data_IF_311196614232
#
_entry.id   IF_311196614232
#
_cell.length_a   1.000
_cell.length_b   1.000
_cell.length_c   1.000
_cell.angle_alpha   90.00
_cell.angle_beta   90.00
_cell.angle_gamma   90.00
#
_symmetry.space_group_name_H-M   'P 1'
#
loop_
_entity.id
_entity.type
_entity.pdbx_description
1 polymer ?
#
# COMPACT_ATOMS: atom_id res chain seq x y z
N UNK A 1 15.11 -33.44 49.89
CA UNK A 1 13.58 -33.59 49.98
C UNK A 1 13.21 -32.52 49.15
N UNK A 2 12.42 -33.23 48.37
CA UNK A 2 11.35 -32.25 47.18
C UNK A 2 9.98 -31.23 48.14
N UNK A 3 9.79 -30.22 48.39
CA UNK A 3 8.61 -29.77 49.17
C UNK A 3 7.08 -30.11 47.81
N UNK A 4 6.24 -30.66 48.54
CA UNK A 4 5.25 -30.89 47.34
C UNK A 4 4.54 -29.90 47.65
N UNK A 5 4.75 -28.99 46.42
CA UNK A 5 4.26 -27.61 46.29
C UNK A 5 2.35 -28.06 46.27
N UNK A 6 1.50 -27.37 47.10
CA UNK A 6 0.15 -27.96 47.62
C UNK A 6 -0.54 -27.51 45.99
N UNK A 7 -1.78 -27.74 45.64
CA UNK A 7 -2.43 -27.03 44.46
C UNK A 7 -3.36 -26.42 44.71
N UNK A 8 -3.82 -25.95 46.17
CA UNK A 8 -3.99 -24.90 46.66
C UNK A 8 -3.02 -23.42 46.05
N UNK A 9 -1.95 -23.98 46.38
CA UNK A 9 -1.13 -22.37 46.39
C UNK A 9 -1.27 -22.45 44.79
N UNK A 10 -0.96 -22.97 43.82
CA UNK A 10 -1.11 -22.73 41.91
C UNK A 10 -2.66 -21.82 41.98
N UNK A 11 -3.74 -22.38 42.33
CA UNK A 11 -4.96 -21.82 41.99
C UNK A 11 -5.05 -20.61 42.86
N UNK A 12 -4.70 -19.90 43.63
CA UNK A 12 -4.14 -18.62 44.75
C UNK A 12 -3.34 -17.78 43.62
N UNK A 13 -2.41 -18.31 42.92
CA UNK A 13 -1.60 -17.46 42.04
C UNK A 13 -1.98 -17.36 41.04
N UNK A 14 -2.69 -17.83 39.96
CA UNK A 14 -3.33 -18.11 38.86
C UNK A 14 -4.45 -17.36 38.20
N UNK A 15 -5.31 -17.01 39.22
CA UNK A 15 -6.00 -16.00 39.40
C UNK A 15 -6.12 -14.96 39.82
N UNK A 16 -5.70 -14.22 40.21
CA UNK A 16 -4.78 -12.70 40.40
C UNK A 16 -3.97 -12.71 39.22
N UNK A 17 -3.32 -13.55 38.73
CA UNK A 17 -2.64 -13.17 37.40
C UNK A 17 -2.80 -13.05 36.74
N UNK A 18 -4.64 -13.73 35.75
CA UNK A 18 -5.18 -13.80 34.83
C UNK A 18 -6.26 -12.60 35.13
N UNK A 19 -6.75 -12.19 36.33
CA UNK A 19 -7.33 -11.06 36.94
C UNK A 19 -6.61 -9.87 36.36
N UNK A 20 -4.88 -9.96 36.66
CA UNK A 20 -4.39 -9.12 36.58
C UNK A 20 -4.12 -8.52 34.78
N UNK A 21 -3.83 -9.63 34.20
CA UNK A 21 -3.46 -9.39 32.95
C UNK A 21 -5.05 -8.76 31.91
N UNK A 22 -5.86 -9.71 32.43
CA UNK A 22 -7.48 -8.77 31.61
C UNK A 22 -7.93 -7.47 32.83
N UNK A 23 -7.41 -6.88 33.66
CA UNK A 23 -7.51 -5.60 34.06
C UNK A 23 -6.48 -4.33 33.00
N UNK A 24 -5.20 -5.51 33.18
CA UNK A 24 -3.84 -4.85 32.30
C UNK A 24 -4.82 -4.63 30.60
N UNK A 25 -5.77 -5.75 29.98
CA UNK A 25 -6.10 -5.60 28.72
C UNK A 25 -7.69 -4.32 28.58
N UNK A 26 -8.05 -4.27 29.67
CA UNK A 26 -9.04 -3.38 29.66
C UNK A 26 -8.36 -2.03 29.65
N UNK A 27 -7.40 -1.86 30.39
CA UNK A 27 -6.72 -0.38 30.81
C UNK A 27 -5.80 -0.68 29.36
N UNK A 28 -5.40 -0.87 28.59
CA UNK A 28 -4.65 -0.54 27.51
C UNK A 28 -5.43 0.26 26.60
N UNK A 29 -5.26 1.36 26.74
CA UNK A 29 -6.08 2.46 25.36
C UNK A 29 -6.23 1.64 23.98
N UNK A 30 -7.76 1.90 23.53
CA UNK A 30 -7.59 2.04 22.47
C UNK A 30 -6.76 3.40 21.76
N UNK A 31 -5.28 3.52 21.05
CA UNK A 31 -4.72 4.13 20.52
C UNK A 31 -5.24 3.61 19.07
N UNK A 32 -6.36 3.93 18.66
CA UNK A 32 -6.80 4.39 17.30
C UNK A 32 -5.93 5.96 16.68
N UNK A 33 -5.06 5.63 16.30
CA UNK A 33 -4.54 7.10 15.41
C UNK A 33 -5.67 7.67 14.77
N UNK A 34 -6.36 8.72 15.58
CA UNK A 34 -7.42 9.86 15.41
C UNK A 34 -6.14 10.67 14.75
N UNK A 35 -5.52 10.10 13.27
CA UNK A 35 -5.64 11.65 12.29
C UNK A 35 -6.66 11.81 12.31
N UNK A 36 -6.52 13.68 11.69
CA UNK A 36 -7.55 14.38 11.41
C UNK A 36 -7.72 13.33 9.70
N UNK A 37 -8.68 13.27 9.49
CA UNK A 37 -8.49 12.99 7.48
C UNK A 37 -9.70 13.97 7.02
N UNK A 38 -8.32 14.96 6.22
CA UNK A 38 -9.14 16.11 5.94
C UNK A 38 -10.15 15.48 5.46
N UNK A 39 -11.48 15.47 5.51
CA UNK A 39 -12.79 15.72 4.77
C UNK A 39 -12.75 16.60 3.52
N UNK A 40 -12.02 16.20 2.96
CA UNK A 40 -12.47 17.24 1.47
C UNK A 40 -13.82 16.72 1.03
N UNK A 41 -14.42 17.61 0.99
CA UNK A 41 -16.08 16.92 0.21
C UNK A 41 -15.94 17.26 -0.80
N UNK A 42 -15.67 16.00 -1.57
CA UNK A 42 -15.51 15.56 -2.45
C UNK A 42 -17.58 15.72 -2.84
N UNK A 43 -17.71 17.05 -3.75
CA UNK A 43 -19.17 17.25 -3.94
C UNK A 43 -19.43 16.65 -4.81
N UNK A 44 -20.83 16.08 -4.57
CA UNK A 44 -21.40 14.99 -4.95
C UNK A 44 -21.43 14.95 -6.68
N UNK A 45 -20.82 16.05 -7.30
CA UNK A 45 -20.65 16.08 -8.95
C UNK A 45 -19.34 16.54 -9.17
N UNK A 46 -18.44 15.77 -8.32
CA UNK A 46 -16.92 15.87 -8.27
C UNK A 46 -17.09 14.31 -9.24
N UNK A 47 -16.20 14.71 -10.76
CA UNK A 47 -16.21 13.71 -11.68
C UNK A 47 -14.81 13.78 -11.94
N UNK A 48 -14.26 12.41 -11.67
CA UNK A 48 -12.85 12.27 -11.49
C UNK A 48 -11.92 12.09 -12.82
N UNK A 49 -13.41 11.45 -13.89
CA UNK A 49 -12.92 11.19 -15.09
C UNK A 49 -12.63 12.55 -16.01
N UNK A 50 -13.51 13.48 -15.47
CA UNK A 50 -13.89 14.70 -16.51
C UNK A 50 -13.21 15.83 -16.18
N UNK A 51 -12.10 16.75 -16.53
CA UNK A 51 -10.67 17.61 -16.62
C UNK A 51 -10.13 17.83 -17.37
N UNK A 52 -8.64 18.09 -17.50
CA UNK A 52 -8.07 18.21 -18.05
C UNK A 52 -6.46 18.24 -17.74
N UNK A 53 -5.54 17.91 -17.98
CA UNK A 53 -4.12 17.93 -17.96
C UNK A 53 -3.52 19.50 -17.56
N UNK A 54 -3.12 19.89 -16.68
CA UNK A 54 -2.21 21.29 -16.59
C UNK A 54 -1.32 20.91 -16.23
N UNK A 55 -0.29 21.95 -16.48
CA UNK A 55 1.46 21.70 -16.18
C UNK A 55 1.19 22.70 -14.62
N UNK A 56 2.70 21.75 -13.71
CA UNK A 56 2.14 22.57 -12.34
C UNK A 56 3.97 22.80 -12.26
N UNK A 57 4.84 23.92 -13.12
CA UNK A 57 6.37 23.19 -12.58
C UNK A 57 7.23 23.35 -10.96
N UNK A 58 6.36 23.14 -9.96
CA UNK A 58 6.92 23.55 -9.18
C UNK A 58 6.36 20.94 -8.49
N UNK A 59 5.67 20.48 -9.10
CA UNK A 59 5.59 19.48 -9.14
C UNK A 59 6.87 18.54 -9.59
N UNK A 60 6.68 17.72 -8.59
CA UNK A 60 8.17 16.57 -7.93
C UNK A 60 7.48 15.41 -8.93
N UNK A 61 7.87 14.39 -9.41
CA UNK A 61 7.67 13.13 -8.61
C UNK A 61 7.47 12.57 -7.70
N UNK A 62 6.57 11.51 -7.38
CA UNK A 62 6.50 11.18 -5.73
C UNK A 62 7.91 10.29 -5.61
N UNK A 63 8.68 9.61 -6.12
CA UNK A 63 9.36 8.59 -6.65
C UNK A 63 10.64 9.10 -7.18
N UNK A 64 11.73 8.36 -7.32
CA UNK A 64 13.06 8.80 -8.10
C UNK A 64 13.13 7.03 -8.97
N UNK A 65 14.15 7.31 -9.79
CA UNK A 65 15.05 5.95 -10.65
C UNK A 65 15.27 5.03 -9.47
N UNK A 66 15.36 5.20 -7.97
CA UNK A 66 16.04 4.38 -7.16
C UNK A 66 15.06 3.24 -7.13
N UNK A 67 13.77 3.89 -7.61
CA UNK A 67 13.03 2.15 -7.24
C UNK A 67 12.77 0.73 -7.62
N UNK A 68 12.60 0.01 -6.87
CA UNK A 68 13.12 -1.37 -7.27
C UNK A 68 12.72 -2.35 -8.13
N UNK A 69 11.02 -1.70 -7.80
CA UNK A 69 10.33 -2.19 -8.84
C UNK A 69 10.08 -2.15 -10.07
N UNK A 70 10.88 -0.62 -10.75
CA UNK A 70 11.22 -0.65 -11.93
C UNK A 70 11.63 -1.93 -13.05
N UNK A 71 11.51 -1.79 -14.35
CA UNK A 71 12.07 -2.90 -14.96
C UNK A 71 13.01 -1.62 -15.40
N UNK A 72 14.60 -2.17 -15.64
CA UNK A 72 15.75 -1.16 -16.85
C UNK A 72 14.95 -0.27 -17.88
N UNK A 73 14.82 -1.54 -18.51
CA UNK A 73 14.07 -0.94 -19.76
C UNK A 73 12.59 -0.26 -20.23
N UNK A 74 12.35 -0.07 -18.47
CA UNK A 74 11.26 0.80 -18.73
C UNK A 74 11.18 2.36 -17.47
N UNK A 75 12.69 2.26 -16.85
CA UNK A 75 12.89 3.52 -16.03
C UNK A 75 13.71 4.58 -17.13
N UNK A 76 13.00 5.79 -17.12
CA UNK A 76 13.22 6.81 -18.32
C UNK A 76 14.18 7.51 -17.42
N UNK A 77 13.97 7.60 -16.27
CA UNK A 77 14.75 8.42 -15.38
C UNK A 77 16.32 8.44 -15.13
N UNK A 78 16.03 6.61 -15.23
CA UNK A 78 17.73 5.90 -15.05
C UNK A 78 18.22 5.82 -16.57
N UNK A 79 17.45 5.83 -17.49
CA UNK A 79 17.90 5.74 -18.92
C UNK A 79 17.93 7.29 -19.56
N UNK A 80 18.16 8.32 -18.82
CA UNK A 80 18.78 9.83 -19.05
C UNK A 80 17.76 9.98 -19.86
N UNK A 81 16.71 9.96 -20.55
CA UNK A 81 15.15 10.41 -20.75
C UNK A 81 15.33 11.74 -21.07
N UNK A 82 15.39 12.91 -21.96
CA UNK A 82 15.04 14.11 -21.71
C UNK A 82 13.84 14.61 -21.89
N UNK A 83 13.89 16.01 -21.35
CA UNK A 83 11.97 16.46 -20.62
C UNK A 83 11.53 15.70 -19.86
N UNK A 84 12.02 14.77 -18.76
CA UNK A 84 11.43 14.10 -17.87
C UNK A 84 10.98 15.46 -17.01
N UNK A 85 11.26 16.76 -16.57
CA UNK A 85 10.92 17.53 -15.76
C UNK A 85 9.54 18.32 -16.31
N UNK A 86 9.31 18.12 -17.49
CA UNK A 86 8.29 18.70 -18.23
C UNK A 86 7.52 17.65 -18.31
N UNK A 87 7.72 16.17 -18.50
CA UNK A 87 6.92 15.32 -18.56
C UNK A 87 6.08 14.95 -17.25
N UNK A 88 6.77 15.13 -16.07
CA UNK A 88 6.94 14.94 -14.69
C UNK A 88 6.05 16.17 -13.77
N UNK A 89 6.03 17.20 -14.54
CA UNK A 89 5.28 18.15 -14.24
C UNK A 89 3.86 18.27 -14.35
N UNK A 90 3.20 17.74 -15.49
CA UNK A 90 1.60 17.59 -15.42
C UNK A 90 0.98 16.95 -14.44
N UNK A 91 -0.06 17.42 -14.40
CA UNK A 91 -0.55 16.53 -13.55
C UNK A 91 -2.30 16.74 -13.82
N UNK A 92 -3.03 15.67 -13.94
CA UNK A 92 -5.13 15.75 -13.74
C UNK A 92 -5.61 16.44 -12.98
N UNK A 93 -6.29 17.54 -13.45
CA UNK A 93 -7.06 18.53 -12.72
C UNK A 93 -8.52 18.22 -12.78
N UNK A 94 -9.61 17.42 -12.37
CA UNK A 94 -10.58 17.74 -12.56
C UNK A 94 -11.67 18.60 -12.60
N UNK A 95 -12.59 18.89 -12.75
CA UNK A 95 -13.22 20.58 -12.96
C UNK A 95 -14.08 21.04 -12.34
N UNK A 96 -14.55 20.08 -11.14
CA UNK A 96 -15.10 20.75 -9.74
C UNK A 96 -14.85 20.40 -8.95
N UNK A 97 -13.22 19.65 -9.17
CA UNK A 97 -12.81 19.17 -7.47
C UNK A 97 -11.23 19.65 -7.84
N UNK A 98 -10.60 18.97 -6.66
CA UNK A 98 -8.95 19.14 -6.36
C UNK A 98 -8.50 17.49 -6.06
N UNK A 99 -7.95 16.77 -7.04
CA UNK A 99 -7.35 15.53 -7.19
C UNK A 99 -6.33 15.98 -6.31
N UNK A 100 -6.18 15.60 -4.87
CA UNK A 100 -5.38 15.57 -3.96
C UNK A 100 -4.31 14.64 -4.64
N UNK A 101 -2.79 14.66 -4.48
CA UNK A 101 -1.83 13.58 -4.45
C UNK A 101 -2.16 12.36 -3.50
N UNK A 102 -1.87 11.32 -3.91
CA UNK A 102 -2.13 9.74 -2.79
C UNK A 102 -1.09 9.89 -1.90
N UNK A 103 -1.33 9.96 -0.38
CA UNK A 103 -0.71 9.87 0.16
C UNK A 103 0.11 8.23 0.94
N UNK A 104 1.07 7.91 0.52
CA UNK A 104 1.46 6.45 0.88
C UNK A 104 0.90 6.04 2.39
N UNK A 105 1.25 6.85 3.25
CA UNK A 105 1.51 6.13 4.38
C UNK A 105 0.20 6.37 4.82
N UNK A 106 -0.84 6.98 4.51
CA UNK A 106 -2.27 7.10 4.64
C UNK A 106 -2.95 5.70 4.05
N UNK A 107 -2.72 5.35 2.74
CA UNK A 107 -3.02 4.47 2.37
C UNK A 107 -2.62 2.67 2.59
N UNK A 108 -1.23 2.89 2.94
CA UNK A 108 -0.57 1.86 3.46
C UNK A 108 -1.52 1.32 4.95
N UNK A 109 -1.19 2.20 5.78
CA UNK A 109 -2.16 2.47 7.25
C UNK A 109 -3.52 2.23 6.97
N UNK A 110 -4.30 2.49 5.90
CA UNK A 110 -5.63 1.87 5.86
C UNK A 110 -5.64 0.40 5.56
N UNK A 111 -4.64 -0.09 4.55
CA UNK A 111 -4.78 -1.13 3.92
C UNK A 111 -3.82 -2.38 4.87
N UNK A 112 -3.60 -1.62 6.24
CA UNK A 112 -2.73 -2.81 7.17
C UNK A 112 -3.08 -4.28 7.10
N UNK A 113 -2.72 -5.25 7.05
CA UNK A 113 -2.79 -6.56 7.49
C UNK A 113 -3.72 -7.24 6.38
N UNK A 114 -3.62 -6.72 5.07
CA UNK A 114 -4.50 -7.35 3.72
C UNK A 114 -3.51 -7.09 2.25
N UNK A 115 -4.08 -7.93 1.66
CA UNK A 115 -3.49 -8.18 0.64
C UNK A 115 -4.54 -7.40 -0.82
N UNK A 116 -3.45 -7.05 -1.61
CA UNK A 116 -3.90 -6.34 -2.78
C UNK A 116 -3.73 -7.19 -3.81
N UNK A 117 -4.55 -7.20 -4.60
CA UNK A 117 -4.28 -8.21 -5.81
C UNK A 117 -4.67 -7.02 -7.56
N UNK A 118 -3.86 -7.28 -8.47
CA UNK A 118 -3.93 -6.67 -9.82
C UNK A 118 -4.10 -8.03 -10.35
N UNK A 119 -5.27 -7.65 -11.44
CA UNK A 119 -5.03 -8.71 -12.50
C UNK A 119 -5.60 -7.96 -13.73
N UNK A 120 -4.60 -7.75 -14.92
CA UNK A 120 -4.73 -7.86 -16.43
C UNK A 120 -3.76 -7.67 -17.08
N UNK A 121 -3.36 -6.97 -18.17
CA UNK A 121 -2.12 -7.32 -19.09
C UNK A 121 -1.39 -6.24 -19.03
N UNK A 122 0.02 -5.65 -19.88
CA UNK A 122 1.01 -5.18 -19.49
C UNK A 122 0.64 -3.78 -18.93
N UNK A 123 -0.57 -3.05 -19.60
CA UNK A 123 -0.74 -1.58 -19.02
C UNK A 123 -1.14 -1.55 -17.46
N UNK A 124 -1.83 -2.60 -17.24
CA UNK A 124 -1.98 -3.00 -15.25
C UNK A 124 -0.49 -3.25 -14.82
N UNK A 125 0.23 -4.19 -16.08
CA UNK A 125 1.75 -3.96 -15.09
C UNK A 125 2.68 -2.79 -14.70
N UNK A 126 2.07 -1.84 -15.88
CA UNK A 126 3.05 -0.76 -15.59
C UNK A 126 2.18 0.41 -14.49
N UNK A 127 1.14 0.11 -14.34
CA UNK A 127 -0.13 1.07 -13.22
C UNK A 127 0.67 0.45 -11.65
N UNK A 128 0.96 -1.03 -12.22
CA UNK A 128 1.09 -1.56 -10.91
C UNK A 128 2.58 -1.05 -10.51
N UNK A 129 3.59 -1.11 -11.29
CA UNK A 129 5.23 -0.34 -10.72
C UNK A 129 4.84 0.69 -10.09
N UNK A 130 4.39 1.22 -11.04
CA UNK A 130 4.36 3.13 -10.60
C UNK A 130 3.65 3.20 -9.01
N UNK A 131 2.64 2.38 -9.08
CA UNK A 131 2.29 2.20 -7.87
C UNK A 131 2.98 1.52 -6.76
N UNK A 132 3.64 0.33 -6.36
CA UNK A 132 4.58 0.02 -5.49
C UNK A 132 5.86 0.71 -5.52
N UNK A 133 6.23 1.69 -6.34
CA UNK A 133 7.37 2.69 -6.17
C UNK A 133 6.60 3.55 -5.40
N UNK A 134 5.13 4.35 -5.21
CA UNK A 134 4.65 5.34 -4.90
C UNK A 134 4.77 4.82 -3.61
N UNK A 135 3.83 3.41 -3.25
CA UNK A 135 3.39 2.75 -1.82
C UNK A 135 5.52 2.44 -1.17
N UNK A 136 6.14 2.09 -1.98
CA UNK A 136 7.99 2.13 -1.30
C UNK A 136 8.47 3.78 -0.59
N UNK A 137 8.06 4.83 -0.58
CA UNK A 137 8.19 5.85 -0.19
C UNK A 137 7.43 5.97 1.22
N UNK A 138 6.59 5.29 1.58
CA UNK A 138 5.95 5.21 3.16
C UNK A 138 6.92 4.03 3.74
N UNK A 139 7.35 2.96 2.68
CA UNK A 139 8.14 1.81 3.10
C UNK A 139 9.17 1.48 2.82
N UNK A 140 10.27 1.89 3.12
CA UNK A 140 11.48 1.77 2.93
C UNK A 140 11.88 0.41 2.57
N UNK A 141 11.72 -0.82 3.57
CA UNK A 141 12.01 -1.70 3.41
C UNK A 141 11.18 -2.64 2.43
N UNK A 142 10.44 -1.93 1.97
CA UNK A 142 9.72 -3.05 0.80
C UNK A 142 10.06 -4.04 0.23
N UNK A 143 10.11 -5.44 -0.11
CA UNK A 143 10.60 -6.37 -0.57
C UNK A 143 9.60 -6.67 -1.90
N UNK A 144 10.79 -6.93 -2.97
CA UNK A 144 9.83 -8.07 -3.96
C UNK A 144 9.00 -9.36 -3.54
N UNK A 145 8.04 -9.29 -3.69
CA UNK A 145 7.18 -10.64 -3.75
C UNK A 145 6.65 -11.12 -4.83
N UNK A 146 6.84 -12.59 -5.00
CA UNK A 146 5.94 -13.29 -5.91
C UNK A 146 6.07 -14.93 -5.11
N UNK A 147 4.66 -15.47 -5.06
CA UNK A 147 4.09 -16.23 -4.95
C UNK A 147 4.19 -17.18 -5.96
N UNK A 148 3.87 -18.41 -5.90
CA UNK A 148 3.45 -19.57 -6.92
C UNK A 148 2.29 -19.29 -8.02
N UNK A 149 2.32 -18.59 -9.16
CA UNK A 149 0.93 -18.20 -9.78
C UNK A 149 0.51 -16.23 -9.93
N UNK A 150 1.64 -15.73 -9.18
CA UNK A 150 1.81 -14.36 -9.30
C UNK A 150 2.42 -13.76 -9.93
N UNK A 151 2.99 -13.13 -10.90
CA UNK A 151 3.56 -12.47 -11.88
C UNK A 151 4.63 -12.03 -10.72
N UNK A 152 4.06 -10.73 -10.32
CA UNK A 152 4.82 -9.34 -9.94
C UNK A 152 4.38 -8.74 -8.80
N UNK A 153 5.37 -8.49 -7.72
CA UNK A 153 4.37 -8.07 -6.57
C UNK A 153 5.37 -7.10 -5.47
N UNK A 154 4.80 -7.01 -4.34
CA UNK A 154 5.68 -6.21 -3.17
C UNK A 154 4.86 -6.52 -2.23
N UNK A 155 5.56 -6.82 -0.68
CA UNK A 155 5.60 -6.86 0.28
C UNK A 155 5.81 -5.61 1.42
N UNK A 156 5.43 -5.12 2.00
CA UNK A 156 5.16 -3.96 2.71
C UNK A 156 5.43 -3.99 3.98
N UNK A 157 6.27 -5.09 5.10
CA UNK A 157 6.83 -4.95 6.55
C UNK A 157 6.02 -3.90 7.31
N UNK A 158 6.58 -2.69 7.22
CA UNK A 158 5.76 -1.80 8.39
C UNK A 158 4.51 -1.86 8.81
N UNK A 159 3.72 -2.41 7.21
CA UNK A 159 2.42 -2.02 7.38
C UNK A 159 1.72 -3.56 7.27
N UNK A 160 2.74 -4.63 7.00
CA UNK A 160 2.19 -6.06 7.00
C UNK A 160 1.32 -6.12 6.00
N UNK A 161 1.82 -5.31 4.06
CA UNK A 161 0.38 -5.70 3.30
C UNK A 161 1.28 -5.79 2.07
N UNK A 162 0.66 -7.23 1.52
CA UNK A 162 1.07 -7.37 -0.12
C UNK A 162 0.45 -6.83 -0.89
N UNK A 163 0.96 -6.45 -1.80
CA UNK A 163 0.01 -6.13 -2.84
C UNK A 163 1.13 -7.17 -4.73
N UNK A 164 -0.06 -7.56 -5.19
CA UNK A 164 0.54 -8.96 -5.73
C UNK A 164 -0.25 -8.30 -7.00
N UNK A 165 0.32 -9.33 -8.46
CA UNK A 165 0.05 -8.47 -9.54
C UNK A 165 -0.05 -10.27 -10.39
N UNK A 166 -1.54 -10.67 -10.85
CA UNK A 166 -1.75 -11.87 -11.83
C UNK A 166 -1.71 -11.50 -13.31
N UNK A 167 -0.45 -12.10 -14.18
CA UNK A 167 -0.94 -11.60 -15.79
C UNK A 167 -2.27 -12.36 -16.54
N UNK A 168 -3.23 -12.23 -16.42
CA UNK A 168 -4.20 -12.39 -17.75
C UNK A 168 -4.85 -11.41 -18.59
N UNK A 169 -4.34 -11.55 -19.72
CA UNK A 169 -4.00 -10.45 -20.88
C UNK A 169 -6.04 -10.50 -21.36
N UNK A 170 -6.51 -11.78 -21.05
CA UNK A 170 -7.78 -11.67 -22.04
C UNK A 170 -9.07 -11.85 -20.73
N UNK A 171 -8.33 -12.38 -19.19
CA UNK A 171 -8.83 -12.38 -17.73
C UNK A 171 -9.39 -13.48 -18.10
N UNK A 172 -10.06 -14.52 -18.97
CA UNK A 172 -11.10 -15.28 -19.38
C UNK A 172 -9.93 -16.55 -19.85
N UNK A 173 -9.91 -17.88 -19.85
CA UNK A 173 -9.12 -18.97 -20.22
C UNK A 173 -9.67 -18.59 -21.91
N UNK A 174 -8.20 -18.60 -22.55
CA UNK A 174 -8.45 -18.81 -23.78
C UNK A 174 -7.84 -20.23 -24.34
N UNK A 175 -9.03 -21.01 -24.99
CA UNK A 175 -8.25 -22.35 -25.31
C UNK A 175 -7.82 -22.23 -27.09
N UNK A 176 -6.70 -22.71 -27.49
CA UNK A 176 -6.48 -22.12 -29.05
C UNK A 176 -7.13 -23.25 -29.84
N UNK A 177 -8.17 -24.67 -29.37
CA UNK A 177 -7.98 -25.66 -29.63
C UNK A 177 -9.58 -25.45 -30.12
N UNK A 178 -10.70 -25.05 -30.56
CA UNK A 178 -11.67 -24.84 -30.85
C UNK A 178 -12.40 -24.71 -32.28
#
# INVERSE_FOLDING_TARGET
>A
MASKLTPKLFSWLILPTLLLIFLYSLSLPLYAPTSPKPKIPISPSCNLFKGKWVSDPNRRPIYDESCPFHRNAWNCLRNQRENMGRINSWKWKPDKCDLTRIDPVGFLGSMRNKNIGFVGDSLNENFLVSFLCTLRVADSTAKKWKRKGAWRGAYFPKFNVTVGYHRAVLLAKYDQNS
#
